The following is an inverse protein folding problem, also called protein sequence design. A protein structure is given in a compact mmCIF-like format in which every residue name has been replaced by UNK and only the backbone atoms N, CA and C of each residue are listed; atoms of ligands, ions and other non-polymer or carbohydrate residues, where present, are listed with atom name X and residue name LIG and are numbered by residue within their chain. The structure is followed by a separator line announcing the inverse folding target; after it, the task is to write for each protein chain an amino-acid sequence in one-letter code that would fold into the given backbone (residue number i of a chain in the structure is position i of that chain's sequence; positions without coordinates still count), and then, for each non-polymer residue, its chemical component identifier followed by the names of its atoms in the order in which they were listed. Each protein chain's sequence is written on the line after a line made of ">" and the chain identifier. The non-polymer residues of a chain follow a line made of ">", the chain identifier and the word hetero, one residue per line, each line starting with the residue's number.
data_IF_140168718807
#
_entry.id   IF_140168718807
#
_cell.length_a   1.000
_cell.length_b   1.000
_cell.length_c   1.000
_cell.angle_alpha   90.00
_cell.angle_beta   90.00
_cell.angle_gamma   90.00
#
_symmetry.space_group_name_H-M   'P 1'
#
loop_
_entity.id
_entity.type
_entity.pdbx_description
1 polymer ?
#
# COMPACT_ATOMS: atom_id res chain seq x y z
N UNK A 1 35.78 31.58 -39.61
CA UNK A 1 36.99 30.97 -40.26
C UNK A 1 37.19 30.20 -40.69
N UNK A 2 36.96 29.26 -41.80
CA UNK A 2 36.69 28.20 -42.61
C UNK A 2 37.61 26.96 -41.66
N UNK A 3 36.61 26.02 -42.08
CA UNK A 3 36.79 25.14 -43.45
C UNK A 3 36.14 23.48 -43.11
N UNK A 4 34.76 23.88 -43.64
CA UNK A 4 34.03 22.90 -44.11
C UNK A 4 34.65 22.03 -45.80
N UNK A 5 35.26 20.63 -45.49
CA UNK A 5 35.51 19.58 -46.33
C UNK A 5 34.12 19.10 -46.91
N UNK A 6 34.28 19.09 -48.09
CA UNK A 6 33.06 18.69 -48.81
C UNK A 6 33.72 17.62 -49.72
N UNK A 7 33.88 16.10 -49.30
CA UNK A 7 33.89 15.07 -49.94
C UNK A 7 32.83 14.72 -50.87
N UNK A 8 32.61 14.69 -52.48
CA UNK A 8 31.68 14.26 -52.98
C UNK A 8 32.72 12.62 -53.79
N UNK A 9 31.66 11.56 -53.08
CA UNK A 9 32.04 10.21 -53.99
C UNK A 9 30.99 10.60 -54.84
N UNK A 10 31.02 10.73 -56.27
CA UNK A 10 29.78 9.89 -57.24
C UNK A 10 30.18 8.64 -57.96
N UNK A 11 28.84 7.48 -57.19
CA UNK A 11 29.28 6.29 -57.84
C UNK A 11 27.44 6.15 -58.05
N UNK A 12 26.81 6.13 -59.20
CA UNK A 12 25.79 5.80 -59.60
C UNK A 12 24.43 6.28 -59.25
N UNK A 13 23.87 7.22 -59.85
CA UNK A 13 22.70 7.25 -60.43
C UNK A 13 20.94 7.17 -59.81
N UNK A 14 21.72 7.14 -58.56
CA UNK A 14 20.03 7.31 -57.88
C UNK A 14 20.25 8.24 -56.50
N UNK A 15 19.53 9.00 -56.64
CA UNK A 15 19.50 10.45 -55.62
C UNK A 15 18.93 10.06 -54.60
N UNK A 16 18.95 9.38 -53.45
CA UNK A 16 18.29 8.95 -52.27
C UNK A 16 18.55 10.53 -51.25
N UNK A 17 17.28 11.35 -50.48
CA UNK A 17 17.53 12.25 -50.59
C UNK A 17 17.31 11.37 -48.99
N UNK A 18 18.55 11.80 -48.26
CA UNK A 18 18.82 11.66 -47.25
C UNK A 18 18.39 12.81 -46.29
N UNK A 19 16.89 13.01 -46.07
CA UNK A 19 16.41 14.12 -45.00
C UNK A 19 17.31 13.38 -43.67
N UNK A 20 17.50 14.76 -43.06
CA UNK A 20 17.97 14.81 -42.00
C UNK A 20 16.61 15.05 -40.98
N UNK A 21 16.92 13.73 -39.94
CA UNK A 21 15.83 13.19 -39.36
C UNK A 21 15.60 14.33 -38.47
N UNK A 22 14.27 15.12 -38.67
CA UNK A 22 14.59 16.18 -37.75
C UNK A 22 14.09 15.77 -36.04
N UNK A 23 15.30 16.12 -35.82
CA UNK A 23 14.98 16.36 -34.17
C UNK A 23 14.05 16.63 -33.57
N UNK A 24 13.18 15.49 -33.42
CA UNK A 24 11.75 16.04 -32.54
C UNK A 24 12.23 16.58 -31.59
N UNK A 25 11.51 17.64 -31.18
CA UNK A 25 11.86 18.62 -29.82
C UNK A 25 11.32 17.83 -28.95
N UNK A 26 12.44 17.70 -27.68
CA UNK A 26 12.41 16.25 -26.70
C UNK A 26 11.23 17.40 -25.95
N UNK A 27 10.27 16.17 -25.39
CA UNK A 27 9.49 17.13 -24.45
C UNK A 27 9.69 16.64 -23.08
N UNK A 28 10.92 16.14 -22.97
CA UNK A 28 11.47 15.77 -21.73
C UNK A 28 11.72 17.14 -20.81
N UNK A 29 11.24 17.54 -20.05
CA UNK A 29 11.61 18.79 -18.91
C UNK A 29 12.24 18.26 -17.68
N UNK A 30 13.39 18.12 -17.46
CA UNK A 30 14.33 18.06 -15.86
C UNK A 30 13.56 19.32 -15.38
N UNK A 31 13.55 18.92 -14.13
CA UNK A 31 13.04 19.91 -13.27
C UNK A 31 14.51 20.39 -12.64
N UNK A 32 14.67 22.12 -12.41
CA UNK A 32 15.92 22.60 -12.38
C UNK A 32 15.85 22.59 -10.73
N UNK A 33 16.75 22.33 -9.72
CA UNK A 33 16.89 22.10 -8.13
C UNK A 33 16.16 23.77 -7.88
N UNK A 34 15.07 23.52 -6.69
CA UNK A 34 14.67 24.52 -6.70
C UNK A 34 15.45 24.80 -5.46
N UNK A 35 14.99 26.36 -4.65
CA UNK A 35 15.73 26.92 -3.28
C UNK A 35 15.84 25.50 -2.05
N UNK A 36 15.01 24.49 -2.36
CA UNK A 36 15.16 23.72 -1.03
C UNK A 36 15.78 22.80 -1.47
N UNK A 37 16.83 22.60 -2.52
CA UNK A 37 18.21 21.94 -2.73
C UNK A 37 18.94 21.50 -1.90
N UNK A 38 18.98 22.32 -0.83
CA UNK A 38 19.86 22.69 0.22
C UNK A 38 19.65 21.39 1.22
N UNK A 39 18.01 20.98 1.34
CA UNK A 39 17.51 19.83 2.33
C UNK A 39 17.51 18.81 1.94
N UNK A 40 16.94 18.69 0.72
CA UNK A 40 16.46 17.34 -0.58
C UNK A 40 16.95 17.37 -1.93
N UNK A 41 17.43 15.97 -1.98
CA UNK A 41 18.22 15.96 -3.32
C UNK A 41 16.94 15.51 -4.16
N UNK A 42 16.64 16.20 -5.42
CA UNK A 42 15.70 16.79 -5.89
C UNK A 42 15.79 16.20 -7.57
N UNK A 43 15.27 15.39 -8.54
CA UNK A 43 15.21 15.35 -9.91
C UNK A 43 13.78 14.51 -9.89
N UNK A 44 13.26 15.19 -10.90
CA UNK A 44 11.86 15.40 -11.56
C UNK A 44 11.73 15.19 -12.76
N UNK A 45 11.47 13.93 -14.08
CA UNK A 45 10.95 14.26 -15.18
C UNK A 45 9.78 14.60 -15.46
N UNK A 46 9.05 15.20 -16.33
CA UNK A 46 7.86 15.41 -17.24
C UNK A 46 7.07 14.38 -16.84
N UNK A 47 6.20 13.64 -17.08
CA UNK A 47 5.72 12.53 -17.56
C UNK A 47 5.41 12.11 -19.64
N UNK A 48 6.01 13.15 -20.16
CA UNK A 48 6.17 12.83 -21.56
C UNK A 48 7.88 12.07 -21.68
N UNK A 49 8.64 12.31 -21.27
CA UNK A 49 9.85 11.57 -21.23
C UNK A 49 9.75 10.37 -21.97
N UNK A 50 10.63 9.98 -22.62
CA UNK A 50 10.84 8.47 -23.03
C UNK A 50 11.53 8.07 -22.48
N UNK A 51 11.28 6.72 -22.66
CA UNK A 51 12.46 5.70 -22.10
C UNK A 51 13.63 5.75 -22.21
N UNK A 52 14.18 6.31 -23.73
CA UNK A 52 15.54 6.66 -23.71
C UNK A 52 15.91 7.85 -22.92
N UNK A 53 14.94 8.86 -22.68
CA UNK A 53 15.60 10.05 -22.10
C UNK A 53 15.70 9.55 -20.47
N UNK A 54 14.69 8.88 -20.06
CA UNK A 54 15.02 8.88 -18.67
C UNK A 54 16.08 7.72 -18.38
N UNK A 55 16.72 6.72 -19.44
CA UNK A 55 17.74 6.45 -18.89
C UNK A 55 18.71 7.54 -19.09
N UNK A 56 19.05 8.30 -20.28
CA UNK A 56 19.97 9.59 -20.56
C UNK A 56 20.28 10.07 -19.13
N UNK A 57 18.77 10.50 -18.15
CA UNK A 57 18.56 11.08 -16.68
C UNK A 57 18.91 9.77 -15.50
N UNK A 58 19.68 8.93 -15.71
CA UNK A 58 19.32 8.22 -14.83
C UNK A 58 19.96 8.36 -13.42
N UNK A 59 19.73 8.27 -12.05
CA UNK A 59 20.12 8.48 -10.90
C UNK A 59 20.61 7.32 -10.35
N UNK A 60 22.15 7.25 -10.32
CA UNK A 60 22.59 6.48 -9.58
C UNK A 60 22.49 6.10 -7.84
N UNK A 61 21.88 5.45 -7.10
CA UNK A 61 21.61 4.61 -5.99
C UNK A 61 22.86 5.87 -4.54
N UNK A 62 24.26 5.62 -5.42
CA UNK A 62 25.16 6.01 -4.73
C UNK A 62 25.42 7.09 -4.42
N UNK A 63 24.48 8.17 -5.35
CA UNK A 63 24.27 9.37 -5.24
C UNK A 63 22.91 9.42 -4.05
N UNK A 64 22.02 8.99 -3.97
CA UNK A 64 20.97 8.94 -2.99
C UNK A 64 21.67 9.04 -1.80
N UNK A 65 22.72 7.35 -1.53
CA UNK A 65 23.03 7.57 -0.38
C UNK A 65 23.95 8.59 0.10
N UNK A 66 24.67 8.97 -0.40
CA UNK A 66 25.67 10.46 -0.44
C UNK A 66 24.79 11.17 -0.25
N UNK A 67 23.90 11.53 -0.55
CA UNK A 67 22.47 12.69 -0.41
C UNK A 67 22.01 12.27 1.20
N UNK A 68 21.66 11.37 1.81
CA UNK A 68 21.39 11.19 2.93
C UNK A 68 22.75 10.89 3.93
N UNK A 69 23.89 10.44 3.50
CA UNK A 69 25.33 11.14 4.93
C UNK A 69 25.44 12.40 4.65
N UNK A 70 24.93 13.09 3.55
CA UNK A 70 25.07 14.60 3.96
C UNK A 70 23.76 15.25 4.78
N UNK A 71 22.66 14.28 5.24
CA UNK A 71 21.97 14.82 5.80
C UNK A 71 20.52 15.63 5.31
N UNK A 72 20.48 14.74 4.15
CA UNK A 72 19.66 15.33 2.90
C UNK A 72 18.15 14.56 3.05
N UNK A 73 17.09 14.74 2.34
CA UNK A 73 16.09 13.63 2.07
C UNK A 73 16.14 13.47 0.28
N UNK A 74 15.67 12.95 -0.03
CA UNK A 74 15.21 12.42 -1.69
C UNK A 74 14.09 12.62 -2.11
N UNK A 75 13.81 13.21 -3.58
CA UNK A 75 12.18 13.67 -3.65
C UNK A 75 12.84 13.31 -5.18
N UNK A 76 12.58 12.24 -5.72
CA UNK A 76 12.44 12.05 -7.21
C UNK A 76 11.12 11.66 -7.39
N UNK A 77 10.76 11.67 -9.03
CA UNK A 77 9.72 11.59 -10.03
C UNK A 77 10.11 11.67 -11.37
N UNK A 78 9.36 10.20 -11.46
CA UNK A 78 9.61 9.74 -13.39
C UNK A 78 11.43 9.38 -13.58
N UNK A 79 12.38 9.24 -12.42
CA UNK A 79 13.52 8.96 -12.70
C UNK A 79 13.29 7.10 -12.93
N UNK A 80 14.68 6.55 -13.60
CA UNK A 80 15.01 5.62 -13.07
C UNK A 80 16.26 5.60 -12.37
N UNK A 81 16.04 4.92 -10.88
CA UNK A 81 17.06 4.60 -9.97
C UNK A 81 17.93 3.69 -10.65
N UNK A 82 19.54 3.66 -10.50
CA UNK A 82 20.22 2.19 -11.40
C UNK A 82 20.90 1.73 -10.00
N UNK A 83 21.78 0.86 -9.33
CA UNK A 83 22.41 0.48 -8.58
C UNK A 83 21.77 -0.06 -7.09
N UNK A 84 22.53 -0.92 -6.34
CA UNK A 84 22.00 -1.05 -4.63
C UNK A 84 21.91 0.21 -3.92
N UNK A 85 20.93 0.26 -3.16
CA UNK A 85 20.68 1.10 -2.15
C UNK A 85 20.89 0.93 -0.91
N UNK A 86 21.95 0.52 -0.48
CA UNK A 86 22.37 -0.17 1.07
C UNK A 86 22.62 0.62 2.21
N UNK A 87 21.13 0.81 2.50
CA UNK A 87 21.05 1.95 3.84
C UNK A 87 21.76 1.35 5.08
N UNK A 88 21.83 -0.03 5.30
CA UNK A 88 22.73 -0.52 6.10
C UNK A 88 24.35 0.12 6.28
N UNK A 89 24.98 1.02 5.21
CA UNK A 89 26.16 1.96 5.00
C UNK A 89 26.31 3.12 5.75
N UNK A 90 25.14 3.40 5.71
CA UNK A 90 24.79 5.22 6.50
C UNK A 90 25.47 5.03 7.95
N UNK A 91 26.15 6.05 8.56
CA UNK A 91 27.12 6.74 9.92
C UNK A 91 26.18 5.96 10.67
N UNK A 92 26.83 5.79 11.50
CA UNK A 92 25.57 5.01 13.46
C UNK A 92 25.93 6.21 13.56
N UNK A 93 24.62 6.38 14.09
CA UNK A 93 24.13 7.90 14.69
C UNK A 93 23.53 7.80 16.26
N UNK A 94 23.34 8.52 17.03
CA UNK A 94 22.21 8.58 18.33
C UNK A 94 20.90 8.24 17.92
N UNK A 95 20.19 7.25 18.97
CA UNK A 95 19.16 7.17 18.67
C UNK A 95 18.03 8.73 18.86
N UNK A 96 17.09 8.88 17.83
CA UNK A 96 16.57 10.35 17.55
C UNK A 96 15.88 10.55 18.95
N UNK A 97 15.79 11.37 19.08
CA UNK A 97 14.70 12.44 20.85
C UNK A 97 13.53 11.75 20.56
N UNK A 98 12.92 11.30 19.11
CA UNK A 98 11.61 11.41 18.94
C UNK A 98 11.16 9.87 19.16
N UNK A 99 12.44 9.16 19.32
CA UNK A 99 12.17 7.65 20.24
C UNK A 99 12.53 7.13 21.38
N UNK A 100 12.48 8.77 22.26
CA UNK A 100 13.88 8.19 23.25
C UNK A 100 12.95 7.64 24.92
N UNK A 101 11.01 7.64 24.61
CA UNK A 101 10.48 6.96 25.69
C UNK A 101 10.41 5.03 24.72
N UNK A 102 11.20 5.07 23.47
CA UNK A 102 10.95 3.63 23.42
C UNK A 102 12.16 3.00 23.93
N UNK A 103 11.97 2.60 24.94
CA UNK A 103 13.62 1.91 25.65
C UNK A 103 13.77 0.36 24.92
N UNK A 104 12.90 0.02 24.58
CA UNK A 104 13.13 -1.30 23.48
C UNK A 104 13.91 -1.21 22.43
N UNK A 105 13.99 -0.21 21.80
CA UNK A 105 14.90 0.60 20.81
C UNK A 105 16.14 0.88 21.46
N UNK A 106 16.84 1.11 22.32
CA UNK A 106 17.77 1.31 23.53
C UNK A 106 18.93 0.01 23.18
N UNK A 107 20.12 0.36 22.86
CA UNK A 107 21.61 -0.44 22.76
C UNK A 107 21.12 -0.88 21.73
N UNK A 108 20.48 -0.64 20.68
CA UNK A 108 20.66 -1.27 19.29
C UNK A 108 21.85 -0.32 18.13
N UNK A 109 22.33 -0.42 16.97
CA UNK A 109 23.29 0.23 16.58
C UNK A 109 21.98 0.94 15.83
N UNK A 110 22.36 2.09 15.56
CA UNK A 110 21.15 3.40 14.89
C UNK A 110 21.79 3.49 13.48
N UNK A 111 20.94 3.39 12.84
CA UNK A 111 21.15 4.40 11.17
C UNK A 111 20.41 4.94 10.59
N UNK A 112 20.61 6.12 10.25
CA UNK A 112 18.91 7.49 10.42
C UNK A 112 19.22 7.54 8.81
N UNK A 113 18.13 8.00 8.19
CA UNK A 113 17.88 8.16 7.18
C UNK A 113 17.20 10.17 7.24
N UNK A 114 17.82 11.03 7.22
CA UNK A 114 17.30 12.23 8.25
C UNK A 114 16.07 13.00 7.12
N UNK A 115 15.54 12.98 6.27
CA UNK A 115 14.38 13.32 5.55
C UNK A 115 13.41 12.39 4.62
N UNK A 116 13.29 13.11 4.00
CA UNK A 116 12.33 12.37 2.80
C UNK A 116 12.95 11.38 1.85
N UNK A 117 11.77 10.06 2.03
CA UNK A 117 12.66 8.86 0.85
C UNK A 117 11.15 9.15 0.30
N UNK A 118 11.66 9.96 -0.82
CA UNK A 118 10.12 9.69 -2.11
C UNK A 118 11.05 9.32 -3.48
N UNK A 119 10.65 8.53 -4.14
CA UNK A 119 10.44 8.12 -5.43
C UNK A 119 9.44 7.71 -6.27
N UNK A 120 8.62 8.34 -7.03
CA UNK A 120 7.51 8.28 -7.19
C UNK A 120 7.79 8.36 -9.03
N UNK A 121 6.24 7.45 -9.54
CA UNK A 121 6.41 7.10 -10.65
C UNK A 121 7.38 6.70 -11.77
N UNK A 122 8.33 5.90 -10.92
CA UNK A 122 9.88 6.15 -10.96
C UNK A 122 10.06 4.48 -11.17
N UNK A 123 10.99 3.67 -11.82
CA UNK A 123 11.67 2.70 -11.93
C UNK A 123 13.00 2.59 -11.03
N UNK A 124 12.93 1.54 -10.16
CA UNK A 124 14.18 0.91 -9.20
C UNK A 124 14.68 -0.29 -10.16
N UNK A 125 15.90 0.07 -10.09
CA UNK A 125 16.58 -1.03 -11.05
C UNK A 125 17.49 -1.91 -10.11
N UNK A 126 17.74 -1.33 -8.82
CA UNK A 126 18.76 -2.01 -7.60
C UNK A 126 17.73 -2.31 -6.78
N UNK A 127 18.45 -2.86 -5.76
CA UNK A 127 18.16 -3.38 -4.69
C UNK A 127 17.94 -2.42 -3.78
N UNK A 128 16.58 -2.41 -2.47
CA UNK A 128 16.89 -1.19 -1.60
C UNK A 128 17.12 -2.28 -0.17
N UNK A 129 17.84 -1.88 0.41
CA UNK A 129 18.18 -3.20 1.89
C UNK A 129 18.19 -2.45 2.96
N UNK A 130 18.20 -2.65 4.13
CA UNK A 130 19.19 -2.70 5.54
C UNK A 130 19.53 -3.84 6.16
N UNK A 131 20.40 -4.41 5.65
CA UNK A 131 21.24 -5.79 6.27
C UNK A 131 21.38 -6.09 8.09
N UNK A 132 21.65 -4.49 8.60
CA UNK A 132 21.55 -4.57 9.87
C UNK A 132 20.77 -5.66 10.88
N UNK A 133 21.45 -6.68 11.04
CA UNK A 133 20.58 -7.52 12.13
C UNK A 133 20.44 -7.66 13.82
N UNK A 134 21.13 -6.65 14.27
CA UNK A 134 21.45 -6.06 15.24
C UNK A 134 20.78 -4.75 15.40
N UNK A 135 20.93 -4.10 14.41
CA UNK A 135 20.87 -2.21 14.28
C UNK A 135 18.97 -2.19 13.33
N UNK A 136 18.82 -0.74 13.83
CA UNK A 136 17.74 -0.43 13.35
C UNK A 136 17.76 0.76 12.53
N UNK A 137 16.91 1.13 11.23
CA UNK A 137 17.09 1.96 10.29
C UNK A 137 16.01 2.74 11.10
N UNK A 138 16.06 4.27 11.06
CA UNK A 138 15.17 5.23 11.09
C UNK A 138 15.24 6.11 10.12
N UNK A 139 14.13 6.36 9.76
CA UNK A 139 13.44 7.11 8.61
C UNK A 139 12.48 8.14 9.23
N UNK A 140 13.04 9.24 9.00
CA UNK A 140 12.56 11.10 9.75
C UNK A 140 11.76 11.05 9.11
N UNK A 141 12.12 11.43 7.18
CA UNK A 141 10.99 11.98 6.71
C UNK A 141 9.75 10.88 6.30
N UNK A 142 8.74 11.53 5.55
CA UNK A 142 7.65 10.69 4.51
C UNK A 142 8.57 10.05 3.75
N UNK A 143 8.06 8.72 3.94
CA UNK A 143 8.31 7.55 2.61
C UNK A 143 7.08 7.64 2.06
N UNK A 144 7.25 7.71 0.36
CA UNK A 144 7.06 7.56 -0.58
C UNK A 144 7.03 7.40 -1.94
N UNK A 145 6.57 5.87 -2.42
CA UNK A 145 6.93 4.99 -3.15
C UNK A 145 6.16 4.62 -4.36
N UNK A 146 4.82 5.67 -4.49
CA UNK A 146 3.84 5.40 -4.89
C UNK A 146 3.97 5.78 -6.68
N UNK A 147 3.28 4.43 -7.18
CA UNK A 147 3.51 4.12 -8.74
C UNK A 147 4.51 3.43 -9.33
N UNK A 148 5.49 3.94 -8.26
CA UNK A 148 6.84 3.25 -8.65
C UNK A 148 7.22 1.64 -8.51
N UNK A 149 7.97 0.89 -10.09
CA UNK A 149 8.16 -0.36 -9.76
C UNK A 149 9.76 -0.32 -9.63
N UNK A 150 9.51 -1.72 -8.70
CA UNK A 150 10.97 -2.34 -8.08
C UNK A 150 11.13 -3.47 -8.54
N UNK A 151 12.32 -3.20 -9.26
CA UNK A 151 13.21 -4.44 -10.36
C UNK A 151 13.52 -5.59 -9.49
N UNK A 152 14.03 -5.04 -8.19
CA UNK A 152 14.55 -6.31 -7.48
C UNK A 152 14.03 -6.00 -5.97
N UNK A 153 14.86 -6.72 -5.15
CA UNK A 153 14.55 -6.94 -3.28
C UNK A 153 14.55 -5.88 -2.67
N UNK A 154 13.44 -5.12 -2.10
CA UNK A 154 13.19 -4.43 -1.39
C UNK A 154 13.14 -4.70 0.50
N UNK A 155 14.17 -4.50 1.14
CA UNK A 155 13.96 -5.10 2.27
C UNK A 155 14.33 -3.70 3.43
N UNK A 156 13.70 -3.32 3.95
CA UNK A 156 13.31 -2.21 5.33
C UNK A 156 13.17 -2.72 6.53
N UNK A 157 13.72 -4.25 6.69
CA UNK A 157 13.13 -5.11 8.11
C UNK A 157 13.92 -4.23 8.86
N UNK A 158 13.33 -4.38 10.29
CA UNK A 158 13.51 -3.67 11.71
C UNK A 158 13.91 -2.23 11.65
N UNK A 159 12.99 -1.52 10.55
CA UNK A 159 13.08 -0.25 10.50
C UNK A 159 11.76 0.79 11.35
N UNK A 160 12.03 1.98 11.88
CA UNK A 160 11.22 2.68 12.38
C UNK A 160 10.66 3.86 11.01
N UNK A 161 9.74 3.96 10.97
CA UNK A 161 8.74 5.27 10.13
C UNK A 161 8.46 6.12 10.77
N UNK A 162 9.28 7.49 11.35
CA UNK A 162 8.26 8.33 12.17
C UNK A 162 7.07 9.01 11.28
N UNK A 163 6.87 9.52 9.88
CA UNK A 163 6.33 9.71 8.82
C UNK A 163 5.68 8.59 8.13
N UNK A 164 4.42 9.42 7.82
CA UNK A 164 3.71 8.24 6.93
C UNK A 164 4.26 7.37 5.49
N UNK A 165 3.85 6.05 5.39
CA UNK A 165 4.01 5.65 3.97
C UNK A 165 3.22 5.42 3.24
N UNK A 166 3.80 5.96 2.70
CA UNK A 166 2.49 5.72 0.72
C UNK A 166 3.43 5.25 0.15
N UNK A 167 2.31 3.73 -0.67
CA UNK A 167 3.09 2.47 -1.51
C UNK A 167 2.11 2.66 -2.37
N UNK A 168 0.60 3.20 -2.55
CA UNK A 168 -0.16 3.06 -3.70
C UNK A 168 0.06 2.95 -5.03
N UNK A 169 -0.31 2.05 -5.66
CA UNK A 169 0.07 1.88 -7.21
C UNK A 169 1.45 1.29 -7.28
N UNK A 170 2.24 1.72 -6.50
CA UNK A 170 3.73 1.02 -6.59
C UNK A 170 3.66 -0.78 -6.76
N UNK A 171 4.64 -1.54 -7.87
CA UNK A 171 4.61 -2.72 -8.24
C UNK A 171 6.11 -3.15 -7.44
N UNK A 172 6.31 -4.44 -6.73
CA UNK A 172 7.52 -4.68 -6.50
C UNK A 172 7.29 -6.42 -6.96
N UNK A 173 8.28 -6.34 -8.25
CA UNK A 173 8.52 -7.76 -9.11
C UNK A 173 9.08 -8.88 -8.20
N UNK A 174 10.09 -8.16 -6.90
CA UNK A 174 10.64 -9.43 -6.72
C UNK A 174 10.00 -9.19 -5.16
N UNK A 175 10.82 -9.94 -3.89
CA UNK A 175 10.16 -9.87 -2.57
C UNK A 175 10.41 -8.19 -1.81
N UNK A 176 9.61 -7.98 -1.11
CA UNK A 176 9.67 -7.17 -0.26
C UNK A 176 9.58 -7.57 1.26
N UNK A 177 10.06 -7.27 2.11
CA UNK A 177 10.37 -7.13 3.59
C UNK A 177 10.38 -6.27 4.28
N UNK A 178 9.30 -5.93 5.36
CA UNK A 178 9.21 -5.00 6.31
C UNK A 178 9.39 -5.62 7.55
N UNK A 179 9.95 -6.66 7.81
CA UNK A 179 10.08 -7.89 9.12
C UNK A 179 10.21 -6.28 10.55
N UNK A 180 9.51 -6.74 11.16
CA UNK A 180 9.94 -6.24 12.71
C UNK A 180 9.94 -4.60 12.44
N UNK A 181 9.26 -4.23 11.43
CA UNK A 181 8.84 -2.69 11.21
C UNK A 181 7.86 -1.80 12.28
N UNK A 182 8.23 -0.73 12.05
CA UNK A 182 7.44 0.35 13.26
C UNK A 182 7.09 1.26 12.21
N UNK A 183 5.70 1.69 12.23
CA UNK A 183 5.02 2.57 11.62
C UNK A 183 4.33 3.30 12.36
N UNK A 184 4.83 4.40 12.64
CA UNK A 184 4.23 5.48 13.78
C UNK A 184 3.15 5.98 13.33
N UNK A 185 2.74 6.10 12.14
CA UNK A 185 1.59 7.34 11.45
C UNK A 185 1.47 6.26 10.55
N UNK A 186 -0.04 6.44 9.56
CA UNK A 186 -0.72 6.06 8.68
C UNK A 186 0.39 5.40 7.65
N UNK A 187 -0.51 4.29 7.02
CA UNK A 187 0.24 3.01 6.11
C UNK A 187 -0.81 3.07 4.67
N UNK A 188 -0.30 3.67 3.34
CA UNK A 188 -1.37 3.81 2.53
C UNK A 188 -0.71 2.78 1.36
N UNK A 189 -0.80 1.70 1.35
CA UNK A 189 -1.02 0.84 0.29
C UNK A 189 -1.85 0.28 -0.91
N UNK A 190 -2.58 1.37 -1.32
CA UNK A 190 -3.78 0.84 -1.94
C UNK A 190 -2.96 0.61 -3.46
N UNK A 191 -3.78 -0.26 -3.83
CA UNK A 191 -3.82 -0.90 -5.49
C UNK A 191 -2.29 -1.11 -5.74
N UNK A 192 -1.85 -1.50 -4.45
CA UNK A 192 0.05 -1.82 -4.87
C UNK A 192 -0.12 -3.22 -5.43
N UNK A 193 0.89 -3.68 -5.87
CA UNK A 193 0.96 -5.10 -6.65
C UNK A 193 2.72 -5.61 -6.14
N UNK A 194 2.04 -6.52 -5.01
CA UNK A 194 3.28 -7.18 -4.03
C UNK A 194 3.93 -8.39 -4.66
N UNK A 195 5.33 -8.86 -5.08
CA UNK A 195 5.80 -9.59 -5.21
C UNK A 195 5.52 -11.21 -4.97
N UNK A 196 6.62 -11.99 -4.81
CA UNK A 196 6.56 -13.26 -4.71
C UNK A 196 6.42 -13.68 -3.17
N UNK A 197 7.34 -12.88 -2.60
CA UNK A 197 6.56 -12.86 -1.45
C UNK A 197 7.13 -11.90 -0.65
N UNK A 198 6.50 -11.42 0.39
CA UNK A 198 6.45 -10.04 1.15
C UNK A 198 5.57 -10.43 2.44
N UNK A 199 6.42 -9.51 3.63
CA UNK A 199 6.69 -10.25 5.07
C UNK A 199 6.51 -8.90 5.67
N UNK A 200 5.90 -8.87 6.52
CA UNK A 200 5.14 -8.07 7.90
C UNK A 200 5.38 -8.25 9.29
N UNK A 201 6.39 -9.47 9.17
CA UNK A 201 6.26 -10.33 10.56
C UNK A 201 6.64 -9.77 11.71
N UNK A 202 5.94 -9.88 12.61
CA UNK A 202 6.31 -9.02 14.44
C UNK A 202 6.57 -7.67 13.82
N UNK A 203 5.72 -6.75 12.81
CA UNK A 203 5.60 -5.39 12.82
C UNK A 203 4.71 -4.85 13.23
N UNK A 204 4.93 -3.38 13.89
CA UNK A 204 3.70 -2.41 15.03
C UNK A 204 3.21 -1.61 13.71
N UNK A 205 2.18 -1.78 13.50
CA UNK A 205 1.80 -0.31 12.89
C UNK A 205 0.49 0.21 14.31
N UNK A 206 1.36 1.48 14.28
CA UNK A 206 0.37 2.64 15.34
C UNK A 206 -0.86 3.67 14.43
N UNK A 207 -0.80 3.61 13.23
CA UNK A 207 -0.98 4.65 12.37
C UNK A 207 -2.70 3.68 12.19
N UNK A 208 -3.68 4.21 11.41
CA UNK A 208 -4.41 3.59 9.86
C UNK A 208 -3.86 2.62 9.04
N UNK A 209 -4.34 1.62 8.76
CA UNK A 209 -3.57 1.16 7.48
C UNK A 209 -4.89 0.87 6.56
N UNK A 210 -4.46 1.29 5.10
CA UNK A 210 -5.32 0.20 3.97
C UNK A 210 -4.32 -0.21 2.76
N UNK A 211 -4.52 -1.33 3.01
CA UNK A 211 -3.86 -2.46 1.22
C UNK A 211 -5.61 -2.25 0.47
N UNK A 212 -6.39 -1.14 0.36
CA UNK A 212 -7.82 -1.58 -0.53
C UNK A 212 -7.38 -1.90 -1.65
N UNK A 213 -7.66 -2.80 -2.39
CA UNK A 213 -7.58 -3.09 -3.65
C UNK A 213 -6.35 -3.38 -4.33
N UNK A 214 -5.49 -3.96 -3.16
CA UNK A 214 -3.64 -4.47 -3.43
C UNK A 214 -3.79 -5.81 -3.40
N UNK A 215 -2.91 -6.31 -4.56
CA UNK A 215 -2.56 -8.25 -4.87
C UNK A 215 -1.41 -8.09 -4.32
N UNK A 216 -1.23 -9.61 -3.56
CA UNK A 216 -0.13 -10.01 -3.33
C UNK A 216 -0.31 -11.15 -3.90
N UNK A 217 0.81 -11.46 -5.36
CA UNK A 217 0.79 -12.02 -6.13
C UNK A 217 1.75 -13.08 -5.20
N UNK A 218 1.81 -13.45 -4.63
CA UNK A 218 2.96 -14.58 -3.92
C UNK A 218 2.28 -15.13 -2.23
N UNK A 219 3.31 -15.72 -1.66
CA UNK A 219 3.15 -15.52 -0.41
C UNK A 219 3.06 -14.52 0.83
N UNK A 220 2.13 -13.97 1.73
CA UNK A 220 2.18 -13.02 2.34
C UNK A 220 1.60 -13.33 3.71
N UNK A 221 2.58 -12.75 4.19
CA UNK A 221 3.19 -12.80 5.71
C UNK A 221 3.04 -12.13 6.82
N UNK A 222 1.60 -12.08 7.95
CA UNK A 222 1.13 -10.70 8.70
C UNK A 222 1.28 -11.97 9.76
N UNK A 223 2.16 -12.66 10.01
CA UNK A 223 2.76 -12.78 11.45
C UNK A 223 2.93 -12.32 12.62
N UNK A 224 2.04 -12.29 14.03
CA UNK A 224 2.65 -11.62 14.83
C UNK A 224 2.82 -9.86 14.45
N UNK A 225 1.43 -9.31 13.80
CA UNK A 225 1.74 -8.38 13.42
C UNK A 225 0.52 -7.57 14.52
N UNK A 226 0.83 -6.51 14.78
CA UNK A 226 -0.09 -5.54 15.45
C UNK A 226 -0.50 -3.93 14.88
N UNK A 227 -2.11 -4.10 14.64
CA UNK A 227 -2.13 -3.30 14.09
C UNK A 227 -3.22 -2.25 15.30
N UNK A 228 -2.56 -1.31 15.89
CA UNK A 228 -3.55 -0.44 17.02
C UNK A 228 -4.74 0.24 16.53
N UNK A 229 -4.75 0.37 15.16
CA UNK A 229 -6.15 1.13 14.60
C UNK A 229 -6.63 0.46 13.30
N UNK A 230 -7.44 1.24 12.92
CA UNK A 230 -8.09 0.47 11.52
C UNK A 230 -7.50 -0.37 10.42
N UNK A 231 -7.29 -1.15 9.92
CA UNK A 231 -7.28 -1.59 8.57
C UNK A 231 -8.03 -2.01 8.16
N UNK A 232 -7.92 -1.68 6.84
CA UNK A 232 -8.67 -1.52 5.43
C UNK A 232 -7.70 -2.67 4.73
N UNK A 233 -8.16 -4.06 4.49
CA UNK A 233 -7.88 -4.93 3.49
C UNK A 233 -9.18 -5.16 2.02
N UNK A 234 -9.78 -4.75 2.37
CA UNK A 234 -10.76 -4.70 1.44
C UNK A 234 -10.69 -4.86 -0.15
N UNK A 235 -11.25 -5.92 -0.73
CA UNK A 235 -11.25 -5.89 -2.11
C UNK A 235 -9.87 -6.30 -2.18
N UNK A 236 -8.70 -6.95 -1.49
CA UNK A 236 -7.34 -7.31 -1.45
C UNK A 236 -7.70 -8.87 -2.26
N UNK A 237 -6.45 -8.68 -2.71
CA UNK A 237 -6.64 -10.16 -3.55
C UNK A 237 -5.02 -10.47 -2.77
N UNK A 238 -5.19 -12.01 -2.66
CA UNK A 238 -4.00 -12.62 -2.01
C UNK A 238 -3.93 -14.05 -3.21
N UNK A 239 -2.73 -14.54 -3.84
CA UNK A 239 -2.96 -15.08 -4.89
C UNK A 239 -2.39 -16.40 -4.66
N UNK A 240 -1.44 -16.71 -3.54
CA UNK A 240 -0.88 -17.80 -2.65
C UNK A 240 -1.75 -18.32 -1.21
N UNK A 241 -0.42 -18.25 -0.18
CA UNK A 241 -0.93 -18.83 1.12
C UNK A 241 -0.65 -17.50 1.71
N UNK A 242 -1.21 -17.05 2.72
CA UNK A 242 -1.43 -15.63 3.65
C UNK A 242 -1.78 -16.37 4.91
N UNK A 243 -0.81 -15.43 5.81
CA UNK A 243 -0.53 -15.86 7.21
C UNK A 243 -0.94 -14.78 8.00
N UNK A 244 -2.01 -14.73 8.84
CA UNK A 244 -2.29 -13.84 9.62
C UNK A 244 -1.84 -14.34 11.26
N UNK A 245 -1.57 -15.20 11.60
CA UNK A 245 -1.66 -16.13 12.66
C UNK A 245 -0.79 -15.27 13.73
N UNK A 246 -1.32 -15.46 14.69
CA UNK A 246 -0.64 -14.62 16.22
C UNK A 246 -0.93 -13.32 15.91
N UNK A 247 -1.33 -12.44 14.76
CA UNK A 247 -1.96 -11.22 15.09
C UNK A 247 -2.84 -10.47 15.65
N UNK A 248 -2.45 -9.34 16.02
CA UNK A 248 -3.85 -8.66 16.88
C UNK A 248 -4.29 -7.42 15.96
N UNK A 249 -5.42 -7.49 15.46
CA UNK A 249 -6.44 -6.25 15.33
C UNK A 249 -6.74 -5.42 16.29
N UNK A 250 -6.55 -4.35 16.98
CA UNK A 250 -6.97 -3.45 17.80
C UNK A 250 -8.38 -2.62 17.51
N UNK A 251 -8.06 -2.16 15.92
CA UNK A 251 -9.45 -1.36 15.56
C UNK A 251 -10.10 -1.95 14.61
N UNK A 252 -10.78 -1.58 13.63
CA UNK A 252 -11.84 -2.80 13.06
C UNK A 252 -10.82 -2.87 11.80
N UNK A 253 -11.00 -4.38 11.94
CA UNK A 253 -10.19 -5.14 10.75
C UNK A 253 -11.40 -5.48 9.12
N UNK A 254 -11.17 -4.88 8.55
CA UNK A 254 -11.80 -4.91 7.05
C UNK A 254 -11.30 -5.34 6.43
N UNK A 255 -11.67 -7.19 5.60
CA UNK A 255 -11.39 -8.02 4.69
C UNK A 255 -13.15 -8.19 3.78
N UNK A 256 -13.78 -7.16 3.58
CA UNK A 256 -14.97 -7.12 2.78
C UNK A 256 -14.36 -7.04 1.23
N UNK A 257 -15.10 -8.23 0.54
CA UNK A 257 -14.75 -8.30 -0.90
C UNK A 257 -13.23 -9.13 -0.88
N UNK A 258 -12.76 -9.32 0.21
CA UNK A 258 -11.16 -9.58 -0.22
C UNK A 258 -11.43 -11.47 -0.99
N UNK A 259 -10.14 -11.65 -1.68
CA UNK A 259 -9.93 -13.08 -2.37
C UNK A 259 -9.15 -13.67 -1.71
N UNK A 260 -8.74 -14.69 -1.14
CA UNK A 260 -8.08 -15.42 -0.55
C UNK A 260 -8.12 -16.83 -1.56
N UNK A 261 -6.73 -16.88 -2.42
CA UNK A 261 -6.99 -18.15 -3.52
C UNK A 261 -5.99 -19.54 -2.85
N UNK A 262 -5.18 -19.21 -1.88
CA UNK A 262 -4.57 -20.28 -0.98
C UNK A 262 -4.88 -20.52 0.23
N UNK A 263 -4.25 -21.44 0.77
CA UNK A 263 -4.46 -21.09 2.71
C UNK A 263 -4.48 -20.04 3.28
N UNK A 264 -5.72 -19.54 3.88
CA UNK A 264 -5.36 -18.26 4.21
C UNK A 264 -5.59 -19.01 6.29
N UNK A 265 -4.53 -18.68 6.49
CA UNK A 265 -4.24 -18.76 8.08
C UNK A 265 -4.53 -17.70 9.50
N UNK A 266 -5.53 -17.80 10.07
CA UNK A 266 -5.87 -16.78 11.07
C UNK A 266 -5.79 -17.60 12.18
N UNK A 267 -4.97 -17.99 12.32
CA UNK A 267 -4.59 -19.42 13.96
C UNK A 267 -4.23 -18.67 14.96
N UNK A 268 -5.00 -18.30 16.30
CA UNK A 268 -4.40 -17.31 17.18
C UNK A 268 -4.96 -15.98 16.76
N UNK A 269 -5.18 -15.31 16.16
CA UNK A 269 -5.73 -14.37 15.82
C UNK A 269 -6.55 -13.46 16.97
N UNK A 270 -6.34 -12.38 17.00
CA UNK A 270 -6.42 -10.90 17.85
C UNK A 270 -7.53 -10.30 17.44
N UNK A 271 -9.08 -10.26 16.70
CA UNK A 271 -9.53 -9.33 16.73
C UNK A 271 -10.06 -8.57 17.63
N UNK A 272 -9.40 -7.75 18.36
CA UNK A 272 -10.14 -6.89 19.48
C UNK A 272 -10.68 -5.86 18.83
N UNK A 273 -11.11 -4.90 17.96
CA UNK A 273 -12.40 -4.53 17.06
C UNK A 273 -13.13 -5.15 16.18
N UNK A 274 -13.64 -4.54 15.48
CA UNK A 274 -15.16 -5.09 14.85
C UNK A 274 -14.00 -6.05 13.73
N UNK A 275 -14.53 -7.28 12.84
CA UNK A 275 -13.62 -7.69 12.18
C UNK A 275 -15.49 -8.06 11.07
N UNK A 276 -14.35 -7.24 9.71
CA UNK A 276 -15.59 -7.40 8.38
C UNK A 276 -14.89 -8.51 7.71
N UNK A 277 -15.53 -9.54 7.22
CA UNK A 277 -14.91 -10.57 6.20
C UNK A 277 -16.59 -10.77 5.27
N UNK A 278 -17.25 -9.47 5.08
CA UNK A 278 -18.66 -9.79 4.17
C UNK A 278 -18.16 -9.69 2.94
N UNK A 279 -18.57 -11.15 2.06
CA UNK A 279 -17.93 -11.38 0.92
C UNK A 279 -17.40 -11.35 0.22
N UNK A 280 -15.90 -11.66 1.52
CA UNK A 280 -15.23 -12.40 1.53
C UNK A 280 -15.07 -14.19 0.67
N UNK A 281 -14.02 -14.21 -0.33
CA UNK A 281 -14.33 -15.57 -0.57
C UNK A 281 -12.55 -16.17 0.08
N UNK A 282 -13.04 -17.87 0.00
CA UNK A 282 -11.92 -18.26 0.62
C UNK A 282 -12.46 -19.48 -0.16
N UNK A 283 -10.99 -19.76 -1.46
CA UNK A 283 -11.03 -20.75 -2.26
C UNK A 283 -9.95 -21.95 -1.43
N UNK A 284 -9.27 -21.84 -1.02
CA UNK A 284 -8.96 -22.62 -0.02
C UNK A 284 -9.47 -22.67 1.10
N UNK A 285 -8.53 -23.85 1.89
CA UNK A 285 -8.85 -23.69 3.10
C UNK A 285 -8.46 -22.24 4.31
N UNK A 286 -9.99 -21.89 4.73
CA UNK A 286 -9.51 -21.20 5.63
C UNK A 286 -9.44 -21.32 7.18
N UNK A 287 -8.51 -20.92 7.88
CA UNK A 287 -8.48 -21.35 9.17
C UNK A 287 -8.41 -20.37 10.07
N UNK A 288 -9.48 -20.30 11.59
CA UNK A 288 -9.69 -19.56 12.21
C UNK A 288 -9.41 -20.28 13.93
N UNK A 289 -8.44 -21.11 13.40
CA UNK A 289 -8.42 -21.92 15.02
C UNK A 289 -7.79 -21.24 16.38
N UNK A 290 -8.53 -21.31 17.35
CA UNK A 290 -8.25 -20.60 18.41
C UNK A 290 -8.00 -18.83 18.26
N UNK A 291 -8.81 -18.34 17.26
CA UNK A 291 -8.47 -17.26 16.58
C UNK A 291 -9.71 -16.40 18.24
N UNK A 292 -9.37 -15.40 18.38
CA UNK A 292 -10.47 -14.10 19.30
C UNK A 292 -11.66 -13.24 18.90
N UNK A 293 -12.81 -13.46 18.61
CA UNK A 293 -13.28 -11.99 17.79
C UNK A 293 -13.75 -11.73 19.42
N UNK A 294 -13.56 -10.18 19.85
CA UNK A 294 -13.62 -9.35 21.07
C UNK A 294 -15.13 -8.29 20.74
N UNK A 295 -14.26 -8.19 18.96
CA UNK A 295 -15.56 -7.07 18.45
C UNK A 295 -16.41 -8.15 18.17
N UNK A 296 -17.41 -7.41 16.98
CA UNK A 296 -18.03 -7.88 16.36
C UNK A 296 -17.59 -8.53 15.02
N UNK A 297 -17.67 -10.27 14.63
CA UNK A 297 -17.02 -10.57 13.45
C UNK A 297 -18.61 -10.73 12.41
N UNK A 298 -18.37 -10.29 11.51
CA UNK A 298 -19.65 -10.47 10.14
C UNK A 298 -18.85 -11.56 8.86
N UNK A 299 -19.33 -12.38 8.80
CA UNK A 299 -19.30 -13.43 7.85
C UNK A 299 -20.03 -13.69 6.34
N UNK A 300 -21.04 -12.46 6.41
CA UNK A 300 -22.31 -12.56 5.75
C UNK A 300 -22.22 -12.55 4.37
N UNK A 301 -22.54 -13.74 3.98
CA UNK A 301 -22.02 -13.29 2.30
C UNK A 301 -20.96 -14.32 1.75
N UNK A 302 -20.15 -14.52 3.07
CA UNK A 302 -18.54 -15.13 2.90
C UNK A 302 -19.01 -16.64 2.39
N UNK A 303 -17.80 -16.94 1.01
CA UNK A 303 -17.82 -18.10 0.58
C UNK A 303 -16.44 -18.99 1.20
N UNK A 304 -16.45 -20.23 1.16
CA UNK A 304 -15.98 -21.00 1.72
C UNK A 304 -16.03 -22.17 1.06
N UNK A 305 -14.76 -22.17 -0.24
CA UNK A 305 -15.15 -23.52 -1.21
C UNK A 305 -14.69 -24.72 -0.77
N UNK A 306 -13.46 -24.68 -0.27
CA UNK A 306 -12.99 -25.69 0.61
C UNK A 306 -13.29 -26.15 1.99
N UNK A 307 -14.22 -25.32 2.78
CA UNK A 307 -14.34 -24.95 3.88
C UNK A 307 -13.24 -24.67 4.71
N UNK A 308 -13.94 -24.24 6.47
CA UNK A 308 -13.48 -23.30 7.08
C UNK A 308 -13.29 -24.19 8.63
N UNK A 309 -12.30 -23.99 9.32
CA UNK A 309 -11.80 -24.14 10.28
C UNK A 309 -12.09 -23.05 11.95
N UNK A 310 -13.02 -23.04 13.32
CA UNK A 310 -12.76 -22.55 13.76
C UNK A 310 -12.81 -23.03 15.00
N UNK A 311 -12.48 -24.23 15.36
CA UNK A 311 -11.82 -24.93 16.04
C UNK A 311 -11.27 -23.92 17.27
N UNK A 312 -11.91 -24.35 18.62
CA UNK A 312 -11.60 -23.33 19.87
C UNK A 312 -11.77 -21.80 19.66
N UNK A 313 -12.10 -21.03 18.74
CA UNK A 313 -12.47 -19.74 18.14
C UNK A 313 -13.84 -19.35 19.26
N UNK A 314 -13.38 -18.47 19.82
CA UNK A 314 -14.14 -17.64 20.90
C UNK A 314 -14.85 -16.21 20.50
N UNK A 315 -15.83 -15.97 20.69
CA UNK A 315 -16.87 -14.95 20.35
C UNK A 315 -16.85 -14.06 22.01
N UNK A 316 -16.35 -13.03 22.18
CA UNK A 316 -16.78 -12.44 23.36
C UNK A 316 -17.90 -11.00 23.11
N UNK A 317 -18.15 -11.00 22.09
CA UNK A 317 -19.16 -9.46 21.45
C UNK A 317 -20.06 -10.44 21.81
N UNK A 318 -21.56 -9.19 22.06
CA UNK A 318 -22.60 -9.74 22.52
C UNK A 318 -23.16 -10.00 20.72
N UNK A 319 -24.11 -10.96 20.70
CA UNK A 319 -24.80 -11.46 19.15
C UNK A 319 -25.14 -10.25 18.65
N UNK A 320 -25.70 -9.87 17.76
CA UNK A 320 -26.23 -8.71 17.25
C UNK A 320 -27.79 -9.34 17.58
N UNK A 321 -28.41 -8.14 17.44
CA UNK A 321 -29.70 -8.34 18.17
C UNK A 321 -30.55 -8.50 16.55
N UNK A 322 -31.74 -9.54 16.45
CA UNK A 322 -31.92 -9.36 15.48
C UNK A 322 -32.79 -8.33 15.07
N UNK A 323 -32.43 -8.31 13.53
CA UNK A 323 -33.10 -7.01 12.78
C UNK A 323 -34.21 -7.27 13.55
N UNK A 324 -35.06 -5.51 13.11
CA UNK A 324 -36.04 -5.59 14.21
C UNK A 324 -36.92 -5.85 12.79
N UNK A 325 -37.80 -6.57 12.49
CA UNK A 325 -38.41 -6.73 11.33
C UNK A 325 -39.50 -5.86 11.27
N UNK A 326 -39.64 -4.99 10.11
CA UNK A 326 -40.68 -3.99 9.45
C UNK A 326 -42.18 -4.50 9.56
N UNK A 327 -42.22 -5.54 10.26
CA UNK A 327 -44.04 -6.14 10.32
C UNK A 327 -44.91 -4.88 11.37
N UNK A 328 -44.29 -4.12 12.04
CA UNK A 328 -45.45 -2.83 12.40
C UNK A 328 -45.10 -1.81 11.49
N UNK A 329 -44.24 -1.35 10.56
CA UNK A 329 -43.94 -0.74 9.73
C UNK A 329 -45.19 -0.52 8.40
N UNK A 330 -44.78 -2.60 8.11
CA UNK A 330 -45.61 -2.26 6.96
C UNK A 330 -47.35 -2.67 7.50
N UNK A 331 -47.80 -3.09 8.86
CA UNK A 331 -49.08 -3.09 9.25
C UNK A 331 -49.67 -1.81 9.19
N UNK A 332 -48.92 -0.52 9.82
CA UNK A 332 -49.12 0.88 9.94
C UNK A 332 -49.46 1.26 8.34
N UNK A 333 -48.89 0.92 7.83
CA UNK A 333 -48.96 1.39 6.34
C UNK A 333 -50.07 1.18 5.33
N UNK A 334 -50.52 -0.56 6.14
CA UNK A 334 -52.28 -0.77 5.42
C UNK A 334 -52.81 -0.46 5.65
N UNK A 335 -52.99 -0.05 6.54
CA UNK A 335 -53.90 0.66 8.08
C UNK A 335 -54.15 2.09 7.02
N UNK A 336 -53.37 2.83 7.20
CA UNK A 336 -52.97 4.35 6.69
C UNK A 336 -53.91 4.39 5.16
N UNK A 337 -53.41 3.28 4.33
CA UNK A 337 -54.18 3.09 2.73
C UNK A 337 -55.64 2.78 2.96
N UNK A 338 -55.57 2.13 4.11
CA UNK A 338 -57.54 1.42 3.92
C UNK A 338 -58.19 2.77 4.68
N UNK A 339 -57.19 3.27 5.28
CA UNK A 339 -58.25 5.00 5.83
C UNK A 339 -58.41 5.74 5.16
N UNK A 340 -57.34 6.43 4.26
CA UNK A 340 -57.36 7.17 3.17
C UNK A 340 -58.76 6.66 1.92
N UNK A 341 -58.48 5.30 1.69
CA UNK A 341 -58.91 4.77 0.72
C UNK A 341 -60.95 4.96 1.06
N UNK A 342 -61.16 4.57 2.69
CA UNK A 342 -62.49 4.56 3.17
C UNK A 342 -62.75 6.43 3.02
N UNK A 343 -62.18 7.02 3.51
CA UNK A 343 -62.31 8.92 3.19
C UNK A 343 -62.38 9.08 1.93
N UNK A 344 -61.58 8.60 0.88
CA UNK A 344 -62.27 8.74 -0.67
C UNK A 344 -63.14 8.53 -1.10
N UNK A 345 -63.81 6.85 -0.64
CA UNK A 345 -65.22 6.66 -1.24
C UNK A 345 -66.36 7.87 -0.25
N UNK A 346 -66.02 7.98 1.20
CA UNK A 346 -67.43 9.24 1.65
C UNK A 346 -67.17 10.24 0.86
N UNK A 347 -65.64 10.48 0.59
CA UNK A 347 -66.01 11.74 -0.31
C UNK A 347 -66.52 11.48 -1.83
N UNK A 348 -66.44 10.09 -2.16
CA UNK A 348 -66.67 9.84 -3.72
C UNK A 348 -68.43 10.03 -3.26
N UNK A 349 -68.91 8.87 -2.53
CA UNK A 349 -70.43 9.01 -2.15
C UNK A 349 -71.08 10.48 -2.07
N UNK A 350 -70.27 11.55 -1.53
CA UNK A 350 -70.63 13.00 -0.83
C UNK A 350 -71.34 13.54 -2.15
N UNK A 351 -70.34 13.13 -3.14
CA UNK A 351 -70.09 14.01 -4.66
C UNK A 351 -70.92 13.43 -5.65
N UNK A 352 -71.26 12.19 -5.62
CA UNK A 352 -72.36 11.76 -6.37
C UNK A 352 -74.07 12.10 -5.81
N UNK A 353 -74.32 12.27 -4.26
CA UNK A 353 -75.49 12.36 -3.91
C UNK A 353 -75.85 13.83 -4.21
N UNK A 354 -75.33 14.30 -4.92
CA UNK A 354 -75.22 16.03 -4.90
C UNK A 354 -75.45 16.03 -6.51
N UNK A 355 -75.83 15.32 -6.90
CA UNK A 355 -76.01 15.29 -8.67
C UNK A 355 -77.24 14.63 -9.25
#
# INVERSE_FOLDING_TARGET
>A
MMNRIWAWIVVGGLTIFWFPFGTEASNCQVSAPTSESRTVFTRHLSVGCTEQEREAQVVDAAQLLQAFKEGKGIDLSGVIVRGDLMLDTLPVSQLPTELDGMKELQGREIRVVPGSMMIVDSVARGTIKHRSVQGLLVVKGPVTFSGTRFEQLVDLSRSVFLQPVTLSRAVFLQESYFVQGRFLRDVVAEKTSFGPHTRFHRSVFQGPVTFQQSGFNGMAEFLEVAFEKDVNLSRTSFKLGTGFSGSRFQGLANFSEASFNGQAFFTFTQFGGDADFRQATFRSTADFSNAQFKGRDDFSSASFEQGSQFTSANRSAPAPAPPKGNKEFMQYAAIAILLAFGALLIVYRIRRGKA
#
